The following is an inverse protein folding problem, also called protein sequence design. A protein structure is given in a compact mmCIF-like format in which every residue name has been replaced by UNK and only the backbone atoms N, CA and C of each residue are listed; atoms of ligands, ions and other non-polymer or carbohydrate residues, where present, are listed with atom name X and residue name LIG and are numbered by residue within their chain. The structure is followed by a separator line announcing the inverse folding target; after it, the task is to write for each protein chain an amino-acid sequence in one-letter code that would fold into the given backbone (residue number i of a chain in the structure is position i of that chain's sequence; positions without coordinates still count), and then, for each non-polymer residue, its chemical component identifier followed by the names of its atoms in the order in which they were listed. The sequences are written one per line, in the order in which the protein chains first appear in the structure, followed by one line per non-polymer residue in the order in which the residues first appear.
data_IF_156083433632
#
_entry.id   IF_156083433632
#
_cell.length_a   1.000
_cell.length_b   1.000
_cell.length_c   1.000
_cell.angle_alpha   90.00
_cell.angle_beta   90.00
_cell.angle_gamma   90.00
#
_symmetry.space_group_name_H-M   'P 1'
#
loop_
_entity.id
_entity.type
_entity.pdbx_description
1 polymer ?
#
# COMPACT_ATOMS: atom_id res chain seq x y z
N UNK A 1 26.12 6.97 45.75
CA UNK A 1 24.70 6.30 45.21
C UNK A 1 25.24 4.83 44.75
N UNK A 2 24.58 4.07 45.44
CA UNK A 2 24.76 2.45 44.45
C UNK A 2 25.18 2.44 42.73
N UNK A 3 26.25 1.57 42.75
CA UNK A 3 26.25 1.41 40.92
C UNK A 3 24.80 1.65 40.15
N UNK A 4 23.85 0.70 41.07
CA UNK A 4 22.70 0.57 40.54
C UNK A 4 22.07 1.47 40.37
N UNK A 5 21.40 2.29 41.69
CA UNK A 5 20.73 3.67 41.39
C UNK A 5 21.27 4.41 40.02
N UNK A 6 22.12 4.53 39.61
CA UNK A 6 22.87 5.01 38.50
C UNK A 6 22.40 4.26 37.27
N UNK A 7 22.79 3.14 37.38
CA UNK A 7 22.21 2.23 35.85
C UNK A 7 20.30 2.73 36.00
N UNK A 8 19.72 2.34 37.04
CA UNK A 8 17.98 3.03 36.85
C UNK A 8 17.84 4.13 35.81
N UNK A 9 18.64 5.10 36.61
CA UNK A 9 18.61 6.36 35.66
C UNK A 9 19.15 6.36 34.28
N UNK A 10 20.35 5.44 33.66
CA UNK A 10 20.75 5.09 32.20
C UNK A 10 19.61 4.54 31.64
N UNK A 11 18.83 3.37 32.30
CA UNK A 11 17.77 3.25 31.61
C UNK A 11 16.90 3.90 30.86
N UNK A 12 16.57 4.61 32.43
CA UNK A 12 15.24 5.35 31.95
C UNK A 12 15.53 6.42 30.38
N UNK A 13 17.07 7.15 30.54
CA UNK A 13 17.37 8.03 29.90
C UNK A 13 17.58 7.28 28.08
N UNK A 14 18.46 6.15 27.94
CA UNK A 14 18.13 4.91 27.25
C UNK A 14 16.73 5.24 26.51
N UNK A 15 15.77 4.44 27.46
CA UNK A 15 14.60 4.44 26.79
C UNK A 15 13.84 6.01 25.90
N UNK A 16 14.05 6.59 26.38
CA UNK A 16 13.58 8.30 26.03
C UNK A 16 14.16 8.88 25.08
N UNK A 17 15.47 8.27 24.88
CA UNK A 17 16.05 8.38 23.21
C UNK A 17 16.18 7.16 22.33
N UNK A 18 15.08 6.30 22.83
CA UNK A 18 15.10 4.92 22.00
C UNK A 18 16.52 4.59 21.60
N UNK A 19 17.75 4.18 22.34
CA UNK A 19 18.58 3.47 22.45
C UNK A 19 18.47 2.00 22.78
N UNK A 20 18.33 1.09 21.56
CA UNK A 20 18.72 -0.16 20.97
C UNK A 20 18.79 -1.16 22.45
N UNK A 21 19.61 -0.70 23.20
CA UNK A 21 20.04 -1.39 24.64
C UNK A 21 21.28 -0.93 25.40
N UNK A 22 21.50 -1.18 26.06
CA UNK A 22 23.14 -0.88 27.07
C UNK A 22 23.99 -2.15 26.89
N UNK A 23 25.06 -2.42 27.19
CA UNK A 23 26.26 -3.29 27.26
C UNK A 23 27.28 -3.06 28.88
N UNK A 24 26.95 -3.99 29.28
CA UNK A 24 27.42 -3.97 31.00
C UNK A 24 28.95 -4.78 30.55
N UNK A 25 30.09 -3.84 31.07
CA UNK A 25 31.26 -4.59 31.06
C UNK A 25 31.50 -4.96 32.35
N UNK A 26 31.36 -6.44 32.72
CA UNK A 26 32.10 -6.65 34.40
C UNK A 26 32.87 -8.05 34.55
N UNK A 27 33.26 -8.55 35.27
CA UNK A 27 33.45 -10.10 35.67
C UNK A 27 32.40 -10.42 35.86
N UNK A 28 32.05 -11.79 35.54
CA UNK A 28 31.11 -12.51 35.85
C UNK A 28 30.42 -12.58 36.68
N UNK A 29 31.01 -12.31 37.92
CA UNK A 29 30.26 -12.50 39.43
C UNK A 29 29.65 -10.84 39.34
N UNK A 30 30.47 -10.39 38.68
CA UNK A 30 29.71 -8.87 38.58
C UNK A 30 28.31 -8.86 37.88
N UNK A 31 28.21 -9.62 37.04
CA UNK A 31 27.00 -9.30 35.76
C UNK A 31 25.79 -10.25 36.54
N UNK A 32 26.55 -11.58 37.33
CA UNK A 32 25.58 -12.47 38.00
C UNK A 32 24.72 -11.66 38.89
N UNK A 33 25.57 -10.48 39.67
CA UNK A 33 24.95 -9.59 40.85
C UNK A 33 24.15 -8.40 40.55
N UNK A 34 23.29 -8.66 39.63
CA UNK A 34 22.53 -7.22 38.68
C UNK A 34 21.00 -7.67 39.43
N UNK A 35 20.43 -6.46 40.44
CA UNK A 35 19.16 -7.05 40.83
C UNK A 35 18.15 -7.55 40.50
N UNK A 36 17.18 -7.83 40.82
CA UNK A 36 15.68 -8.06 40.55
C UNK A 36 15.33 -6.70 39.87
N UNK A 37 15.09 -5.82 40.66
CA UNK A 37 14.64 -4.91 40.21
C UNK A 37 14.94 -3.40 39.22
N UNK A 38 16.38 -4.01 38.34
CA UNK A 38 17.07 -3.56 37.86
C UNK A 38 16.81 -4.11 36.10
N UNK A 39 16.92 -5.32 36.14
CA UNK A 39 16.28 -6.11 34.80
C UNK A 39 14.71 -5.97 34.75
N UNK A 40 13.85 -5.58 35.61
CA UNK A 40 12.42 -5.28 35.60
C UNK A 40 12.35 -3.85 35.02
N UNK A 41 12.82 -3.41 35.55
CA UNK A 41 13.13 -2.04 35.14
C UNK A 41 13.48 -1.78 33.71
N UNK A 42 14.43 -3.06 33.09
CA UNK A 42 14.86 -3.16 31.71
C UNK A 42 13.85 -3.27 31.08
N UNK A 43 12.90 -4.11 31.21
CA UNK A 43 12.23 -4.94 30.49
C UNK A 43 10.53 -4.13 30.56
N UNK A 44 10.14 -3.17 31.61
CA UNK A 44 9.41 -2.31 31.45
C UNK A 44 9.57 -0.90 30.61
N UNK A 45 10.78 -0.54 30.56
CA UNK A 45 11.22 0.44 29.63
C UNK A 45 11.56 -0.16 28.29
N UNK A 46 11.49 -1.18 28.27
CA UNK A 46 12.05 -2.04 27.27
C UNK A 46 13.67 -1.91 26.10
N UNK A 47 14.64 -1.37 27.37
CA UNK A 47 15.55 -1.44 27.25
C UNK A 47 16.36 -2.74 27.52
N UNK A 48 16.74 -3.81 26.53
CA UNK A 48 17.67 -4.91 26.62
C UNK A 48 19.04 -4.54 27.20
N UNK A 49 19.62 -5.16 28.35
CA UNK A 49 20.94 -4.96 29.09
C UNK A 49 21.84 -6.00 28.39
N UNK A 50 22.87 -6.20 27.94
CA UNK A 50 23.95 -7.08 27.35
C UNK A 50 25.04 -6.93 28.51
N UNK A 51 25.41 -8.54 28.73
CA UNK A 51 26.61 -8.84 29.78
C UNK A 51 28.03 -9.38 28.87
N UNK A 52 28.99 -8.20 28.98
CA UNK A 52 30.36 -8.19 28.40
C UNK A 52 31.14 -8.73 29.26
N UNK A 53 31.31 -9.59 29.33
CA UNK A 53 32.77 -10.09 30.12
C UNK A 53 34.01 -9.19 29.52
N UNK A 54 34.75 -9.19 31.25
CA UNK A 54 36.00 -8.48 30.76
C UNK A 54 37.16 -8.83 29.64
N UNK A 55 37.08 -10.06 29.39
CA UNK A 55 38.00 -11.15 28.71
C UNK A 55 38.26 -10.94 27.25
N UNK A 56 36.24 -10.37 26.88
CA UNK A 56 36.03 -9.84 25.61
C UNK A 56 36.34 -8.59 25.34
N UNK A 57 37.35 -8.21 24.21
CA UNK A 57 37.92 -7.26 24.04
C UNK A 57 36.74 -6.30 22.74
N UNK A 58 36.44 -5.54 23.60
CA UNK A 58 35.06 -4.08 23.29
C UNK A 58 35.62 -4.18 21.57
N UNK A 59 36.74 -4.05 21.09
CA UNK A 59 37.38 -3.47 20.26
C UNK A 59 37.07 -4.72 18.72
N UNK A 60 36.57 -5.85 19.48
CA UNK A 60 36.37 -7.15 18.75
C UNK A 60 34.90 -7.47 18.32
N UNK A 61 34.11 -7.36 19.58
CA UNK A 61 32.63 -6.64 19.45
C UNK A 61 32.16 -5.65 18.46
N UNK A 62 32.61 -4.82 18.64
CA UNK A 62 32.79 -3.52 18.14
C UNK A 62 33.03 -3.58 16.69
N UNK A 63 33.86 -4.53 16.06
CA UNK A 63 34.18 -4.58 14.48
C UNK A 63 32.62 -5.50 14.21
N UNK A 64 32.59 -6.36 14.75
CA UNK A 64 31.84 -7.20 14.63
C UNK A 64 30.36 -6.25 14.35
N UNK A 65 30.00 -6.00 15.48
CA UNK A 65 28.55 -5.13 15.18
C UNK A 65 28.81 -4.33 13.74
N UNK A 66 29.74 -3.52 13.90
CA UNK A 66 29.99 -2.74 12.51
C UNK A 66 29.73 -3.67 11.08
N UNK A 67 30.86 -4.66 10.79
CA UNK A 67 30.55 -5.05 9.97
C UNK A 67 29.32 -5.89 9.84
N UNK A 68 28.91 -6.27 10.29
CA UNK A 68 27.39 -7.00 10.22
C UNK A 68 26.34 -5.79 9.75
N UNK A 69 26.68 -4.24 10.71
CA UNK A 69 25.62 -3.21 9.72
C UNK A 69 25.99 -2.85 8.26
N UNK A 70 27.15 -2.99 8.38
CA UNK A 70 27.76 -2.51 7.11
C UNK A 70 27.31 -3.82 6.01
N UNK A 71 27.27 -4.80 6.23
CA UNK A 71 27.10 -5.73 5.67
C UNK A 71 25.76 -5.64 5.43
N UNK A 72 24.55 -5.47 6.53
CA UNK A 72 23.18 -5.43 6.06
C UNK A 72 23.20 -4.56 5.12
N UNK A 73 23.86 -2.79 5.31
CA UNK A 73 22.97 -1.46 4.56
C UNK A 73 23.57 -2.21 2.89
N UNK A 74 24.65 -3.07 2.75
CA UNK A 74 25.04 -3.41 1.37
C UNK A 74 24.22 -4.18 0.88
N UNK A 75 23.38 -5.21 1.65
CA UNK A 75 22.91 -6.03 0.94
C UNK A 75 21.76 -5.14 0.50
N UNK A 76 20.73 -4.08 1.49
CA UNK A 76 19.69 -3.40 1.55
C UNK A 76 19.91 -2.51 -0.28
N UNK A 77 20.99 -1.72 -0.13
CA UNK A 77 21.91 -1.07 -1.00
C UNK A 77 21.66 -1.65 -2.63
N UNK A 78 22.18 -3.27 -2.72
CA UNK A 78 21.98 -3.56 -3.68
C UNK A 78 20.43 -4.10 -3.84
N UNK A 79 19.43 -4.38 -3.27
CA UNK A 79 18.52 -4.41 -3.40
C UNK A 79 17.45 -3.40 -3.78
N UNK A 80 17.87 -2.06 -3.20
CA UNK A 80 17.28 -0.71 -4.01
C UNK A 80 17.94 -0.58 -5.54
N UNK A 81 19.22 -0.83 -5.87
CA UNK A 81 19.40 -0.44 -6.91
C UNK A 81 19.34 -2.07 -8.05
N UNK A 82 18.78 -3.07 -7.32
CA UNK A 82 17.80 -4.25 -8.14
C UNK A 82 16.44 -3.17 -8.80
N UNK A 83 15.65 -3.17 -7.62
CA UNK A 83 14.32 -2.61 -7.85
C UNK A 83 14.49 -0.79 -8.68
N UNK A 84 15.63 -0.46 -8.75
CA UNK A 84 15.36 0.78 -9.56
C UNK A 84 15.51 0.38 -10.65
N UNK A 85 16.69 -0.17 -11.50
CA UNK A 85 16.92 -0.95 -12.36
C UNK A 85 15.33 -1.58 -12.69
N UNK A 86 14.75 -2.74 -12.23
CA UNK A 86 13.23 -3.50 -13.12
C UNK A 86 12.65 -1.94 -13.16
N UNK A 87 12.41 -0.64 -12.36
CA UNK A 87 11.66 -0.32 -12.47
C UNK A 87 11.74 1.30 -13.53
N UNK A 88 12.76 1.30 -13.66
CA UNK A 88 13.57 2.55 -14.53
C UNK A 88 14.26 2.44 -15.32
N UNK A 89 15.02 1.45 -15.33
CA UNK A 89 16.05 1.35 -16.55
C UNK A 89 15.65 1.22 -18.02
N UNK A 90 15.87 1.77 -18.74
CA UNK A 90 15.94 1.69 -19.95
C UNK A 90 16.68 0.52 -21.02
N UNK A 91 16.76 -0.30 -21.43
CA UNK A 91 17.43 -0.96 -22.20
C UNK A 91 17.89 -2.00 -21.21
N UNK A 92 17.59 -2.61 -20.12
CA UNK A 92 17.82 -3.56 -19.11
C UNK A 92 17.05 -4.69 -19.82
N UNK A 93 17.83 -6.28 -20.16
CA UNK A 93 17.12 -7.00 -20.38
C UNK A 93 16.69 -8.07 -19.51
N UNK A 94 15.89 -9.09 -19.20
CA UNK A 94 15.25 -10.02 -18.70
C UNK A 94 16.50 -11.09 -18.04
N UNK A 95 17.04 -10.93 -18.99
CA UNK A 95 18.55 -11.90 -18.87
C UNK A 95 19.40 -11.07 -17.64
N UNK A 96 19.91 -9.34 -18.27
CA UNK A 96 21.01 -8.69 -17.47
C UNK A 96 20.45 -8.35 -15.89
N UNK A 97 18.50 -8.41 -15.91
CA UNK A 97 18.27 -8.60 -14.57
C UNK A 97 18.11 -9.39 -13.49
N UNK A 98 18.25 -10.57 -14.12
CA UNK A 98 18.19 -11.89 -13.75
C UNK A 98 19.72 -12.54 -13.55
N UNK A 99 21.07 -12.09 -14.11
CA UNK A 99 22.14 -12.15 -13.93
C UNK A 99 22.73 -10.78 -12.58
N UNK A 100 22.00 -9.97 -12.77
CA UNK A 100 22.62 -8.69 -11.41
C UNK A 100 21.63 -9.69 -9.94
N UNK A 101 20.24 -9.95 -10.24
CA UNK A 101 19.73 -10.80 -9.23
C UNK A 101 20.74 -12.06 -8.32
N UNK A 102 21.20 -13.12 -9.30
CA UNK A 102 22.05 -14.03 -8.94
C UNK A 102 23.42 -13.66 -8.35
N UNK A 103 23.95 -12.61 -9.39
CA UNK A 103 24.99 -12.20 -8.69
C UNK A 103 25.09 -11.45 -7.39
N UNK A 104 24.35 -11.14 -6.68
CA UNK A 104 23.82 -10.48 -5.15
C UNK A 104 22.77 -11.25 -4.37
N UNK A 105 22.94 -12.58 -4.98
CA UNK A 105 21.78 -13.52 -4.11
C UNK A 105 20.18 -12.77 -3.94
N UNK A 106 19.52 -12.44 -4.79
CA UNK A 106 18.10 -12.03 -4.41
C UNK A 106 17.53 -13.15 -5.11
N UNK A 107 16.69 -13.35 -4.59
CA UNK A 107 16.13 -14.66 -4.62
C UNK A 107 14.94 -13.94 -6.30
N UNK A 108 14.63 -14.96 -7.20
CA UNK A 108 13.97 -14.54 -8.39
C UNK A 108 13.46 -15.97 -8.47
N UNK A 109 11.91 -15.82 -8.78
CA UNK A 109 11.50 -17.32 -9.24
C UNK A 109 11.09 -17.34 -10.57
N UNK A 110 9.15 -17.60 -10.53
CA UNK A 110 8.87 -17.71 -12.12
C UNK A 110 7.86 -16.29 -12.48
N UNK A 111 7.14 -15.92 -11.29
CA UNK A 111 6.37 -15.06 -11.33
C UNK A 111 6.76 -14.20 -10.78
N UNK A 112 6.31 -12.66 -11.03
CA UNK A 112 6.84 -11.58 -10.53
C UNK A 112 5.46 -10.36 -10.54
N UNK A 113 5.47 -9.83 -9.11
CA UNK A 113 5.05 -8.52 -9.12
C UNK A 113 4.92 -7.49 -8.01
N UNK A 114 4.62 -6.58 -8.47
CA UNK A 114 4.89 -5.12 -7.14
C UNK A 114 3.57 -4.95 -6.57
N UNK A 115 3.88 -4.21 -5.58
CA UNK A 115 2.70 -3.60 -4.87
C UNK A 115 3.55 -2.10 -4.69
N UNK A 116 2.56 -1.64 -4.11
CA UNK A 116 2.86 0.07 -3.47
C UNK A 116 2.39 -0.05 -2.22
N UNK A 117 2.51 0.49 -1.80
CA UNK A 117 1.92 1.05 -0.07
C UNK A 117 2.07 2.39 -0.06
N UNK A 118 0.86 3.54 -0.13
CA UNK A 118 1.35 4.92 0.03
C UNK A 118 0.87 4.65 1.78
N UNK A 119 1.99 5.88 2.32
CA UNK A 119 1.86 6.34 3.82
C UNK A 119 1.33 7.69 3.82
N UNK A 120 0.01 8.28 3.74
CA UNK A 120 -0.59 9.36 3.91
C UNK A 120 -0.83 9.77 5.72
N UNK A 121 0.15 10.90 5.52
CA UNK A 121 0.31 12.22 7.19
C UNK A 121 -1.09 12.99 7.22
N UNK A 122 -1.54 13.20 8.07
CA UNK A 122 -2.37 14.27 8.63
C UNK A 122 -1.82 15.34 8.44
N UNK A 123 -0.72 15.76 8.31
CA UNK A 123 0.70 16.76 8.69
C UNK A 123 1.83 16.21 7.90
N UNK A 124 2.06 18.00 7.81
CA UNK A 124 3.19 18.06 6.51
C UNK A 124 4.63 17.85 6.47
N UNK A 125 4.83 17.90 7.78
CA UNK A 125 6.05 18.06 8.36
C UNK A 125 7.24 16.71 8.42
N UNK A 126 7.01 15.36 8.11
CA UNK A 126 7.78 14.35 8.40
C UNK A 126 7.22 12.70 7.66
N UNK A 127 6.93 13.16 5.63
CA UNK A 127 7.10 12.36 5.40
C UNK A 127 7.96 10.90 5.07
N UNK A 128 8.60 11.66 4.84
CA UNK A 128 10.35 10.49 4.82
C UNK A 128 10.22 9.79 6.04
N UNK A 129 10.39 10.25 6.98
CA UNK A 129 9.90 9.73 8.77
C UNK A 129 9.24 8.19 9.24
N UNK A 130 8.05 8.98 8.22
CA UNK A 130 6.61 8.00 8.62
C UNK A 130 7.09 6.81 7.58
N UNK A 131 7.32 7.19 6.26
CA UNK A 131 7.95 6.22 5.15
C UNK A 131 8.79 5.04 6.11
N UNK A 132 9.81 5.64 6.50
CA UNK A 132 11.13 4.64 7.28
C UNK A 132 10.63 4.08 8.76
N UNK A 133 9.60 4.89 9.32
CA UNK A 133 9.30 4.19 10.31
C UNK A 133 8.32 2.59 10.08
N UNK A 134 7.40 3.14 9.22
CA UNK A 134 6.19 1.99 8.27
C UNK A 134 6.77 0.63 7.96
N UNK A 135 8.50 1.38 7.07
CA UNK A 135 8.98 0.03 6.75
C UNK A 135 9.60 -0.93 7.70
N UNK A 136 9.91 -0.09 8.91
CA UNK A 136 10.91 -0.89 10.14
C UNK A 136 9.53 -1.96 10.53
N UNK A 137 8.25 -1.64 10.57
CA UNK A 137 7.24 -2.26 11.40
C UNK A 137 7.10 -3.24 10.24
N UNK A 138 6.72 -2.91 9.02
CA UNK A 138 6.24 -4.43 8.43
C UNK A 138 7.63 -5.51 8.39
N UNK A 139 8.80 -5.15 8.46
CA UNK A 139 9.77 -6.28 8.11
C UNK A 139 9.65 -6.79 9.81
N UNK A 140 9.60 -6.14 11.09
CA UNK A 140 8.95 -6.53 12.26
C UNK A 140 8.21 -7.54 12.26
N UNK A 141 6.33 -7.45 11.20
CA UNK A 141 5.85 -8.17 11.28
C UNK A 141 5.93 -8.59 10.65
N UNK A 142 6.64 -9.26 9.32
CA UNK A 142 7.74 -9.95 8.25
C UNK A 142 7.70 -11.24 8.88
N UNK A 143 9.02 -10.74 9.88
CA UNK A 143 9.73 -11.48 10.59
C UNK A 143 8.94 -12.56 11.90
N UNK A 144 8.51 -11.73 12.49
CA UNK A 144 7.38 -12.77 13.34
C UNK A 144 6.07 -13.51 12.66
N UNK A 145 5.86 -13.15 11.64
CA UNK A 145 5.06 -14.15 10.52
C UNK A 145 6.18 -15.28 9.89
N UNK A 146 7.14 -14.89 9.97
CA UNK A 146 8.72 -16.40 9.55
C UNK A 146 8.42 -15.56 8.58
N UNK A 147 8.48 -14.82 7.61
CA UNK A 147 9.13 -14.33 6.06
C UNK A 147 8.66 -15.04 4.91
N UNK A 148 7.29 -15.54 5.16
CA UNK A 148 6.78 -16.47 3.91
C UNK A 148 7.42 -16.45 2.84
N UNK A 149 7.34 -14.97 2.08
CA UNK A 149 7.35 -15.17 1.06
C UNK A 149 8.78 -13.58 0.95
N UNK A 150 9.59 -14.72 -0.41
CA UNK A 150 10.36 -12.81 -0.60
C UNK A 150 10.25 -12.11 -0.89
N UNK A 151 10.12 -10.68 0.02
CA UNK A 151 9.29 -9.42 -0.61
C UNK A 151 10.80 -8.68 -0.06
N UNK A 152 11.01 -7.87 -1.31
CA UNK A 152 11.79 -6.50 -1.19
C UNK A 152 11.17 -5.25 -1.34
N UNK A 153 11.26 -4.63 -0.34
CA UNK A 153 11.00 -2.93 -0.04
C UNK A 153 11.76 -1.73 -0.03
N UNK A 154 11.55 -1.35 -0.49
CA UNK A 154 12.37 0.35 -0.97
C UNK A 154 11.29 1.03 -0.71
N UNK A 155 11.98 2.38 -0.09
CA UNK A 155 10.93 3.38 0.27
C UNK A 155 11.01 4.54 -0.96
N UNK A 156 10.25 5.47 -1.59
CA UNK A 156 9.86 5.73 -2.62
C UNK A 156 8.90 7.72 -2.35
N UNK A 157 9.74 8.42 -1.81
CA UNK A 157 8.75 9.52 -1.45
C UNK A 157 7.86 9.16 -0.35
N UNK A 158 6.45 9.25 -0.61
CA UNK A 158 5.31 8.81 0.63
C UNK A 158 4.95 7.23 0.18
N UNK A 159 5.54 6.73 -0.58
CA UNK A 159 5.52 5.28 -0.86
C UNK A 159 6.41 4.36 -0.70
N UNK A 160 5.98 3.16 -0.57
CA UNK A 160 6.84 2.14 -0.03
C UNK A 160 6.38 1.25 -1.51
N UNK A 161 7.48 0.62 -1.86
CA UNK A 161 7.39 -0.04 -3.45
C UNK A 161 8.08 -1.36 -2.54
N UNK A 162 6.69 -2.21 -3.08
CA UNK A 162 7.18 -3.97 -2.75
C UNK A 162 7.50 -4.91 -4.37
N UNK A 163 8.62 -5.16 -3.87
CA UNK A 163 8.48 -6.71 -5.41
C UNK A 163 8.74 -8.03 -4.45
N UNK A 164 7.64 -9.01 -4.94
CA UNK A 164 7.80 -9.93 -4.88
C UNK A 164 7.55 -11.11 -6.14
N UNK A 165 8.22 -12.33 -5.53
CA UNK A 165 8.32 -13.50 -6.37
C UNK A 165 8.07 -14.46 -6.03
N UNK A 166 7.09 -15.46 -6.77
CA UNK A 166 6.97 -16.38 -6.70
C UNK A 166 6.65 -17.67 -7.58
N UNK A 167 6.50 -18.89 -7.23
CA UNK A 167 6.61 -20.20 -8.40
C UNK A 167 5.58 -20.66 -8.98
N UNK A 168 4.32 -19.81 -8.46
CA UNK A 168 3.01 -19.94 -9.45
C UNK A 168 1.92 -19.05 -9.13
N UNK A 169 0.84 -18.91 -10.25
CA UNK A 169 -0.30 -18.40 -9.58
C UNK A 169 -0.95 -18.39 -8.31
N UNK A 170 -1.18 -19.34 -8.06
CA UNK A 170 -1.47 -20.18 -6.88
C UNK A 170 -0.92 -19.74 -5.56
N UNK A 171 0.40 -19.66 -6.11
CA UNK A 171 1.38 -18.63 -4.77
C UNK A 171 1.24 -17.11 -5.00
N UNK A 172 0.79 -16.84 -6.07
CA UNK A 172 0.51 -15.21 -6.16
C UNK A 172 -0.37 -14.69 -5.53
N UNK A 173 -1.68 -15.40 -5.32
CA UNK A 173 -2.45 -15.38 -4.40
C UNK A 173 -2.30 -15.76 -3.09
N UNK A 174 -1.72 -16.60 -2.69
CA UNK A 174 -1.43 -16.31 -1.45
C UNK A 174 -0.35 -15.47 -0.57
N UNK A 175 0.55 -14.93 -1.82
CA UNK A 175 1.24 -13.86 -1.29
C UNK A 175 0.98 -12.37 -1.13
N UNK A 176 -0.31 -11.98 -2.03
CA UNK A 176 -1.40 -11.30 -1.87
C UNK A 176 -2.43 -11.07 -0.62
N UNK A 177 -2.88 -12.34 -0.25
CA UNK A 177 -3.27 -12.39 1.11
C UNK A 177 -2.71 -12.17 1.96
N UNK A 178 -1.30 -12.72 1.65
CA UNK A 178 -0.30 -12.54 2.84
C UNK A 178 0.36 -10.73 3.06
N UNK A 179 0.38 -10.41 2.21
CA UNK A 179 0.49 -8.72 2.22
C UNK A 179 -0.82 -8.26 2.78
N UNK A 180 -1.64 -8.41 2.16
CA UNK A 180 -3.09 -7.73 2.35
C UNK A 180 -3.33 -8.18 4.40
N UNK A 181 -2.86 -9.33 4.53
CA UNK A 181 -2.89 -9.67 6.25
C UNK A 181 -1.90 -8.92 7.19
N UNK A 182 -0.53 -8.34 6.62
CA UNK A 182 0.51 -7.55 7.12
C UNK A 182 -0.05 -5.93 7.16
N UNK A 183 -0.85 -5.65 6.01
CA UNK A 183 -1.38 -4.45 5.87
C UNK A 183 -2.55 -4.48 6.99
N UNK A 184 -3.31 -5.07 7.14
CA UNK A 184 -4.38 -4.98 7.97
C UNK A 184 -3.84 -5.46 9.56
N UNK A 185 -2.81 -5.88 10.13
CA UNK A 185 -2.33 -5.21 11.40
C UNK A 185 -1.53 -3.93 11.56
N UNK A 186 -0.76 -3.85 10.19
CA UNK A 186 -0.50 -2.16 10.53
C UNK A 186 -1.36 -1.24 10.34
N UNK A 187 -2.62 -1.19 9.83
CA UNK A 187 -3.67 -0.11 10.25
C UNK A 187 -4.24 -0.58 12.02
N UNK A 188 -4.54 -1.29 12.37
CA UNK A 188 -4.86 -2.02 13.51
C UNK A 188 -4.18 -0.97 14.62
N UNK A 189 -2.70 -1.95 14.44
CA UNK A 189 -1.96 -1.29 15.67
C UNK A 189 -1.45 0.63 15.61
N UNK A 190 -1.24 0.79 14.36
CA UNK A 190 -0.70 2.38 13.78
C UNK A 190 -1.84 3.37 13.15
N UNK A 191 -2.86 3.31 14.02
CA UNK A 191 -3.70 4.61 13.78
C UNK A 191 -3.14 5.76 14.65
N UNK A 192 -2.57 7.23 13.96
CA UNK A 192 -3.37 7.98 12.41
C UNK A 192 -3.51 8.01 11.76
N UNK A 193 -2.57 6.91 10.83
CA UNK A 193 -2.05 7.40 9.31
C UNK A 193 -3.34 6.84 8.23
N UNK A 194 -3.78 7.29 7.57
CA UNK A 194 -3.88 6.80 6.44
C UNK A 194 -2.68 6.08 5.36
N UNK A 195 -3.50 4.82 5.47
CA UNK A 195 -2.72 3.88 4.29
C UNK A 195 -3.16 3.76 3.26
N UNK A 196 -2.80 3.48 1.90
CA UNK A 196 -3.53 2.20 0.63
C UNK A 196 -2.31 1.44 0.45
N UNK A 197 -3.01 -0.08 -0.12
CA UNK A 197 -2.43 -1.21 -0.49
C UNK A 197 -3.08 -1.27 -1.72
N UNK A 198 -1.71 -0.99 -3.00
CA UNK A 198 -2.31 -1.36 -4.54
C UNK A 198 -1.24 -2.64 -4.87
N UNK A 199 -1.81 -3.32 -5.84
CA UNK A 199 -0.83 -4.46 -6.31
C UNK A 199 -1.17 -4.64 -7.97
N UNK A 200 0.20 -4.37 -8.82
CA UNK A 200 0.08 -4.54 -9.97
C UNK A 200 -0.10 -5.77 -10.54
N UNK A 201 -0.52 -6.37 -11.63
CA UNK A 201 -0.84 -7.90 -12.30
C UNK A 201 0.54 -8.54 -12.31
N UNK A 202 0.91 -9.88 -12.06
CA UNK A 202 1.47 -10.62 -12.01
C UNK A 202 2.03 -10.85 -13.39
N UNK A 203 3.91 -10.83 -13.65
CA UNK A 203 4.31 -11.10 -15.14
C UNK A 203 5.57 -12.35 -14.63
N UNK A 204 5.42 -12.84 -16.10
CA UNK A 204 6.63 -13.81 -16.07
C UNK A 204 8.22 -13.31 -16.13
N UNK A 205 7.74 -12.23 -17.09
CA UNK A 205 9.59 -11.73 -17.28
C UNK A 205 9.94 -10.37 -16.09
N UNK A 206 11.31 -10.46 -15.85
CA UNK A 206 11.86 -9.35 -15.03
C UNK A 206 11.41 -7.84 -15.42
N UNK A 207 11.94 -8.15 -16.86
CA UNK A 207 11.39 -6.53 -17.84
C UNK A 207 10.04 -5.83 -17.72
N UNK A 208 9.19 -6.62 -17.49
CA UNK A 208 7.65 -6.60 -17.48
C UNK A 208 7.12 -5.59 -15.81
N UNK A 209 8.52 -5.82 -14.68
CA UNK A 209 7.94 -5.17 -13.94
C UNK A 209 7.85 -3.63 -13.25
N UNK A 210 7.95 -2.87 -14.80
CA UNK A 210 7.92 -1.23 -14.93
C UNK A 210 5.96 -1.47 -15.31
N UNK A 211 5.73 -2.36 -16.06
CA UNK A 211 4.63 -1.97 -16.19
C UNK A 211 3.66 -2.83 -14.93
N UNK A 212 3.84 -3.66 -14.11
CA UNK A 212 3.32 -4.08 -13.04
C UNK A 212 3.59 -3.03 -12.23
N UNK A 213 4.35 -2.16 -12.00
CA UNK A 213 4.40 -1.05 -11.20
C UNK A 213 3.78 0.25 -11.82
N UNK A 214 3.58 0.35 -12.98
CA UNK A 214 2.65 1.31 -13.53
C UNK A 214 1.09 1.14 -13.35
N UNK A 215 1.00 -0.12 -12.98
CA UNK A 215 -0.18 -0.71 -12.65
C UNK A 215 -0.73 -0.86 -10.96
N UNK A 216 0.20 -0.87 -10.54
CA UNK A 216 0.38 -0.19 -9.01
C UNK A 216 -0.35 0.87 -8.58
N UNK A 217 0.52 1.62 -9.37
CA UNK A 217 -0.27 3.25 -9.09
C UNK A 217 -0.98 3.81 -9.60
N UNK A 218 -1.80 2.83 -10.83
CA UNK A 218 -3.01 3.28 -11.38
C UNK A 218 -3.79 2.55 -10.16
N UNK A 219 -4.02 1.16 -9.58
CA UNK A 219 -4.71 1.00 -8.69
C UNK A 219 -4.72 1.92 -7.42
N UNK A 220 -3.35 2.15 -6.97
CA UNK A 220 -3.64 3.71 -5.78
C UNK A 220 -4.26 4.54 -6.43
N UNK A 221 -4.21 5.06 -7.59
CA UNK A 221 -5.01 6.08 -7.94
C UNK A 221 -7.08 5.84 -7.94
N UNK A 222 -7.07 4.64 -8.67
CA UNK A 222 -8.32 4.12 -8.49
C UNK A 222 -8.93 4.18 -6.94
N UNK A 223 -8.21 4.15 -5.66
CA UNK A 223 -8.70 3.76 -4.42
C UNK A 223 -8.77 5.36 -3.92
N UNK A 224 -7.80 6.31 -4.36
CA UNK A 224 -8.17 7.86 -4.13
C UNK A 224 -8.99 8.42 -4.67
N UNK A 225 -9.97 7.67 -5.90
CA UNK A 225 -10.89 8.22 -6.21
C UNK A 225 -12.28 8.07 -5.82
N UNK A 226 -11.96 6.30 -6.07
CA UNK A 226 -13.23 5.71 -5.20
C UNK A 226 -13.64 5.42 -3.99
N UNK A 227 -12.38 5.52 -2.89
CA UNK A 227 -12.35 5.61 -1.28
C UNK A 227 -13.22 4.23 -0.93
N UNK A 228 -12.33 2.90 -1.37
CA UNK A 228 -13.53 1.64 -1.41
C UNK A 228 -12.75 1.99 0.65
N UNK A 229 -13.75 0.58 1.19
CA UNK A 229 -13.91 0.87 2.02
C UNK A 229 -12.62 0.18 2.94
N UNK A 230 -11.59 -1.15 2.38
CA UNK A 230 -10.91 -1.76 2.78
C UNK A 230 -9.07 -0.89 2.40
N UNK A 231 -9.02 0.59 1.58
CA UNK A 231 -8.10 0.99 0.64
C UNK A 231 -7.00 0.31 0.27
N UNK A 232 -7.59 -1.08 -0.27
CA UNK A 232 -6.65 -2.09 -1.08
C UNK A 232 -7.43 -2.45 -2.15
N UNK A 233 -6.60 -2.44 -3.45
CA UNK A 233 -6.38 -2.69 -4.80
C UNK A 233 -6.18 -3.07 -5.45
N UNK A 234 -6.44 -4.66 -6.17
CA UNK A 234 -5.37 -5.30 -7.64
C UNK A 234 -5.47 -4.57 -8.82
N UNK A 235 -4.82 -4.17 -9.75
CA UNK A 235 -5.15 -3.93 -10.69
C UNK A 235 -5.89 -4.56 -11.68
N UNK A 236 -5.36 -6.45 -11.65
CA UNK A 236 -6.26 -7.85 -12.49
C UNK A 236 -7.50 -7.37 -12.15
N UNK A 237 -8.27 -6.92 -11.03
CA UNK A 237 -9.61 -6.67 -11.26
C UNK A 237 -10.25 -5.40 -11.45
N UNK A 238 -9.29 -4.86 -11.63
CA UNK A 238 -10.15 -3.19 -12.20
C UNK A 238 -10.97 -3.55 -13.02
N UNK A 239 -11.28 -4.48 -13.93
CA UNK A 239 -11.74 -4.70 -15.21
C UNK A 239 -12.14 -3.58 -16.36
N UNK A 240 -13.07 -2.68 -16.00
CA UNK A 240 -13.59 -1.57 -16.37
C UNK A 240 -12.62 0.05 -16.15
N UNK A 241 -12.23 -0.16 -15.23
CA UNK A 241 -11.48 1.05 -14.74
C UNK A 241 -10.29 1.14 -15.58
N UNK A 242 -9.60 0.10 -15.73
CA UNK A 242 -8.69 -0.51 -17.36
C UNK A 242 -8.57 0.37 -18.22
N UNK A 243 -10.03 -0.19 -18.64
CA UNK A 243 -10.00 0.93 -20.20
C UNK A 243 -9.84 1.93 -19.47
N UNK A 244 -10.40 2.86 -18.56
CA UNK A 244 -10.52 4.32 -18.44
C UNK A 244 -8.65 5.13 -18.20
N UNK A 245 -8.60 4.34 -17.82
CA UNK A 245 -6.15 4.37 -17.65
C UNK A 245 -6.02 4.21 -19.21
N UNK A 246 -5.88 3.31 -20.25
CA UNK A 246 -5.57 3.49 -21.69
C UNK A 246 -6.28 4.09 -21.95
N UNK A 247 -7.89 4.95 -22.16
CA UNK A 247 -8.22 6.37 -22.56
C UNK A 247 -7.65 7.42 -22.38
N UNK A 248 -7.30 7.27 -20.87
CA UNK A 248 -6.55 8.98 -20.75
C UNK A 248 -5.00 8.88 -21.35
N UNK A 249 -4.42 7.73 -21.44
CA UNK A 249 -3.00 7.42 -21.99
C UNK A 249 -2.72 8.14 -23.68
N UNK A 250 -3.71 7.33 -23.97
CA UNK A 250 -4.31 7.43 -25.89
C UNK A 250 -4.78 9.23 -26.11
N UNK A 251 -5.73 9.34 -25.25
CA UNK A 251 -6.56 10.63 -25.76
C UNK A 251 -6.51 11.43 -24.17
N UNK A 252 -5.42 12.60 -23.64
CA UNK A 252 -5.68 13.14 -22.68
C UNK A 252 -6.11 14.14 -22.84
N UNK A 253 -6.82 14.70 -24.19
CA UNK A 253 -7.43 16.23 -24.05
C UNK A 253 -8.71 15.99 -25.10
N UNK A 254 -9.29 14.70 -25.17
CA UNK A 254 -10.89 14.20 -25.79
C UNK A 254 -10.89 13.81 -24.46
N UNK A 255 -11.35 13.65 -23.12
CA UNK A 255 -11.99 13.04 -22.32
C UNK A 255 -13.34 13.06 -22.55
N UNK A 256 -13.66 14.77 -22.49
CA UNK A 256 -15.05 15.26 -22.69
C UNK A 256 -15.93 14.04 -23.77
N UNK A 257 -15.08 13.55 -25.14
CA UNK A 257 -15.75 12.57 -26.10
C UNK A 257 -16.32 11.16 -25.17
N UNK A 258 -15.79 11.04 -24.43
CA UNK A 258 -16.44 9.84 -23.76
C UNK A 258 -17.44 9.58 -22.68
N UNK A 259 -17.60 11.04 -22.41
CA UNK A 259 -18.79 11.62 -21.83
C UNK A 259 -20.14 11.88 -22.66
N UNK A 260 -21.02 10.55 -22.83
CA UNK A 260 -22.36 10.57 -23.70
C UNK A 260 -22.63 12.15 -23.34
N UNK A 261 -23.60 12.58 -24.37
CA UNK A 261 -24.29 13.98 -24.54
C UNK A 261 -25.71 13.82 -23.81
N UNK A 262 -26.44 12.47 -23.66
CA UNK A 262 -27.35 12.75 -22.49
C UNK A 262 -26.83 12.41 -20.96
N UNK A 263 -25.69 12.30 -20.79
CA UNK A 263 -24.98 12.51 -19.37
C UNK A 263 -25.10 13.86 -18.97
N UNK A 264 -24.42 14.83 -19.88
CA UNK A 264 -24.14 16.18 -19.85
C UNK A 264 -26.10 17.10 -19.82
N UNK A 265 -26.42 16.47 -20.70
CA UNK A 265 -27.85 16.83 -20.14
C UNK A 265 -28.87 16.54 -18.76
N UNK A 266 -28.16 15.39 -18.36
CA UNK A 266 -28.79 15.06 -17.19
C UNK A 266 -28.10 15.64 -15.83
N UNK A 267 -26.71 16.13 -15.80
CA UNK A 267 -26.26 16.91 -15.19
C UNK A 267 -26.46 18.27 -15.10
N UNK A 268 -26.58 18.84 -16.03
CA UNK A 268 -26.97 20.64 -16.51
C UNK A 268 -28.67 20.49 -15.99
N UNK A 269 -29.66 18.97 -16.01
CA UNK A 269 -31.14 19.39 -14.82
C UNK A 269 -30.59 19.07 -13.83
N UNK A 270 -29.38 18.23 -13.27
CA UNK A 270 -29.47 18.16 -11.71
C UNK A 270 -29.31 19.59 -11.14
N UNK A 271 -27.95 20.02 -11.63
CA UNK A 271 -27.42 21.39 -11.47
C UNK A 271 -28.35 22.55 -11.20
N UNK A 272 -29.48 22.83 -12.46
CA UNK A 272 -30.47 23.71 -11.93
C UNK A 272 -31.62 23.15 -11.07
N UNK A 273 -32.02 22.17 -11.19
CA UNK A 273 -33.03 22.03 -10.50
C UNK A 273 -32.47 21.18 -8.90
N UNK A 274 -31.30 20.81 -8.36
CA UNK A 274 -30.91 20.75 -6.74
C UNK A 274 -31.22 19.41 -7.19
N UNK A 275 -30.97 18.61 -7.88
CA UNK A 275 -31.89 17.20 -7.81
C UNK A 275 -30.41 15.96 -8.34
N UNK A 276 -30.77 14.80 -7.76
CA UNK A 276 -29.88 13.58 -8.01
C UNK A 276 -30.22 12.80 -8.59
N UNK A 277 -30.30 12.85 -9.93
CA UNK A 277 -31.02 11.91 -11.05
C UNK A 277 -29.91 11.03 -11.69
N UNK A 278 -28.34 12.19 -11.63
CA UNK A 278 -27.28 10.90 -12.06
C UNK A 278 -27.15 10.24 -10.89
N UNK A 279 -27.24 9.99 -9.59
CA UNK A 279 -26.60 9.17 -8.31
C UNK A 279 -28.29 8.41 -8.56
N UNK A 280 -28.94 8.40 -8.93
CA UNK A 280 -30.36 7.75 -9.44
C UNK A 280 -30.16 6.72 -10.12
N UNK A 281 -30.18 7.36 -11.70
CA UNK A 281 -29.63 6.36 -12.64
C UNK A 281 -28.90 5.42 -12.41
N UNK A 282 -27.57 5.59 -11.44
CA UNK A 282 -26.24 5.37 -11.38
C UNK A 282 -26.63 4.21 -10.67
N UNK A 283 -27.46 4.00 -8.84
CA UNK A 283 -28.09 3.03 -8.80
C UNK A 283 -28.57 1.84 -9.16
N UNK A 284 -29.55 2.57 -10.13
CA UNK A 284 -30.94 2.11 -10.90
C UNK A 284 -30.03 1.02 -11.70
N UNK A 285 -29.03 1.67 -12.66
CA UNK A 285 -28.34 0.28 -13.43
C UNK A 285 -27.18 -0.70 -12.66
N UNK A 286 -26.88 -0.15 -11.80
CA UNK A 286 -25.86 -0.96 -11.02
C UNK A 286 -26.91 -2.19 -10.16
N UNK A 287 -28.07 -2.06 -9.86
CA UNK A 287 -28.52 -2.98 -9.28
C UNK A 287 -29.46 -3.63 -10.63
N UNK A 288 -29.07 -3.74 -11.63
CA UNK A 288 -30.02 -4.45 -12.87
C UNK A 288 -30.92 -3.68 -12.97
N UNK A 289 -31.72 -2.63 -13.08
CA UNK A 289 -32.91 -2.04 -13.24
C UNK A 289 -33.89 -2.50 -12.40
N UNK A 290 -33.33 -3.08 -11.28
CA UNK A 290 -34.10 -3.54 -10.07
C UNK A 290 -34.70 -2.25 -9.31
N UNK A 291 -36.00 -2.16 -9.00
CA UNK A 291 -36.58 -0.88 -8.68
C UNK A 291 -36.99 -1.42 -6.93
N UNK A 292 -36.88 -2.17 -6.67
CA UNK A 292 -37.13 -2.44 -5.34
C UNK A 292 -35.15 -2.08 -4.35
N UNK A 293 -34.09 -2.91 -5.47
CA UNK A 293 -32.82 -3.19 -4.76
C UNK A 293 -32.33 -1.34 -4.69
N UNK A 294 -32.89 -0.68 -5.52
CA UNK A 294 -32.28 0.76 -5.84
C UNK A 294 -33.23 1.59 -4.81
N UNK A 295 -34.30 1.07 -4.36
CA UNK A 295 -35.20 1.92 -4.04
C UNK A 295 -34.41 1.80 -2.39
N UNK A 296 -33.95 0.97 -2.28
CA UNK A 296 -33.53 0.45 -1.05
C UNK A 296 -31.88 1.01 -0.48
N UNK A 297 -31.30 0.60 -1.81
CA UNK A 297 -30.38 1.21 -1.81
C UNK A 297 -29.64 2.87 -1.71
N UNK A 298 -30.98 3.61 -2.37
CA UNK A 298 -31.21 4.67 -1.94
C UNK A 298 -31.60 5.41 -1.06
N UNK A 299 -32.27 4.94 0.03
CA UNK A 299 -32.94 5.02 1.27
C UNK A 299 -34.52 5.91 0.96
N UNK A 300 -34.93 5.13 -0.19
CA UNK A 300 -36.14 6.25 -0.72
C UNK A 300 -36.82 5.28 -1.19
N UNK A 301 -38.11 5.57 -0.96
CA UNK A 301 -39.81 5.04 -1.38
C UNK A 301 -39.35 4.58 -2.54
N UNK A 302 -40.26 3.51 -3.22
CA UNK A 302 -40.13 2.85 -4.27
C UNK A 302 -41.04 4.17 -5.61
N UNK A 303 -42.31 4.70 -5.15
CA UNK A 303 -42.64 5.89 -6.07
C UNK A 303 -41.84 7.19 -5.95
N UNK A 304 -40.85 7.12 -5.01
CA UNK A 304 -39.86 8.37 -5.42
C UNK A 304 -38.90 8.09 -6.45
N UNK A 305 -38.35 6.99 -6.42
CA UNK A 305 -37.47 6.28 -7.37
C UNK A 305 -38.19 6.42 -9.01
N UNK A 306 -40.24 5.62 -9.29
CA UNK A 306 -40.41 5.91 -10.17
C UNK A 306 -40.31 6.87 -10.69
N UNK A 307 -40.59 8.21 -9.93
CA UNK A 307 -40.96 9.39 -10.39
C UNK A 307 -39.81 10.08 -10.85
N UNK A 308 -38.41 9.71 -9.64
CA UNK A 308 -37.22 10.33 -10.89
C UNK A 308 -37.05 9.65 -12.39
N UNK A 309 -36.94 8.16 -12.18
CA UNK A 309 -36.69 7.46 -13.52
C UNK A 309 -37.57 8.12 -14.78
N UNK A 310 -39.14 8.60 -14.32
CA UNK A 310 -39.73 9.31 -15.19
C UNK A 310 -39.15 10.72 -16.11
N UNK A 311 -38.78 11.25 -14.84
CA UNK A 311 -38.21 12.82 -14.66
C UNK A 311 -36.70 11.82 -16.13
N UNK A 312 -35.64 11.34 -15.29
CA UNK A 312 -34.49 10.72 -16.25
C UNK A 312 -35.11 10.26 -18.00
N UNK A 313 -35.68 9.45 -18.25
CA UNK A 313 -36.74 9.20 -19.22
C UNK A 313 -36.92 10.06 -20.41
N UNK A 314 -37.55 11.37 -19.68
CA UNK A 314 -38.34 12.41 -20.14
C UNK A 314 -36.92 13.26 -20.85
N UNK A 315 -35.98 13.96 -19.86
CA UNK A 315 -34.97 14.37 -19.98
C UNK A 315 -34.29 13.76 -21.18
N UNK A 316 -34.15 12.62 -21.01
CA UNK A 316 -32.96 12.30 -22.05
C UNK A 316 -33.89 11.77 -23.47
N UNK A 317 -34.77 11.51 -23.27
CA UNK A 317 -35.73 11.13 -24.35
C UNK A 317 -35.48 9.64 -25.00
N UNK A 318 -35.09 8.61 -24.01
CA UNK A 318 -35.50 7.44 -24.16
C UNK A 318 -35.82 6.80 -22.63
N UNK A 319 -36.62 5.45 -22.99
CA UNK A 319 -36.69 4.55 -21.94
C UNK A 319 -35.84 3.86 -21.46
N UNK A 320 -34.53 3.66 -21.73
CA UNK A 320 -33.66 3.09 -21.20
C UNK A 320 -34.04 1.45 -21.62
N UNK A 321 -34.53 1.34 -22.75
CA UNK A 321 -34.79 -0.45 -22.91
C UNK A 321 -33.73 -0.86 -23.47
N UNK A 322 -32.79 -0.25 -24.26
CA UNK A 322 -31.38 -0.65 -25.23
C UNK A 322 -30.91 -1.10 -24.20
N UNK A 323 -30.12 -2.05 -24.60
CA UNK A 323 -29.20 -2.37 -23.30
C UNK A 323 -27.81 -1.78 -23.41
N UNK A 324 -27.42 -1.40 -25.18
CA UNK A 324 -26.20 -0.32 -25.26
C UNK A 324 -26.42 1.04 -24.60
N UNK A 325 -27.82 1.39 -24.62
CA UNK A 325 -28.04 2.56 -23.93
C UNK A 325 -27.71 2.56 -22.78
N UNK A 326 -27.56 1.66 -21.71
CA UNK A 326 -27.73 1.88 -20.20
C UNK A 326 -26.46 1.60 -20.05
N UNK A 327 -25.63 1.00 -20.71
CA UNK A 327 -24.28 0.37 -20.69
C UNK A 327 -23.29 1.68 -21.17
N UNK A 328 -23.58 2.59 -21.91
CA UNK A 328 -23.19 3.60 -22.65
C UNK A 328 -23.26 5.02 -21.52
N UNK A 329 -24.51 4.67 -21.12
CA UNK A 329 -24.77 5.92 -19.40
C UNK A 329 -24.08 5.20 -18.41
N UNK A 330 -23.84 3.99 -17.95
CA UNK A 330 -23.08 3.47 -16.75
C UNK A 330 -21.80 3.99 -16.90
N UNK A 331 -21.44 3.63 -17.99
CA UNK A 331 -20.11 3.45 -18.50
C UNK A 331 -19.27 5.13 -18.16
N UNK A 332 -20.36 6.02 -19.14
CA UNK A 332 -20.07 7.53 -18.90
C UNK A 332 -20.20 8.25 -17.42
N UNK A 333 -21.16 7.30 -16.43
CA UNK A 333 -21.32 7.90 -15.53
C UNK A 333 -19.67 7.66 -14.25
N UNK A 334 -19.36 6.61 -14.94
CA UNK A 334 -18.21 5.53 -14.10
C UNK A 334 -17.22 6.56 -14.37
N UNK A 335 -17.04 7.02 -15.98
CA UNK A 335 -15.31 7.40 -16.15
C UNK A 335 -15.57 8.97 -15.82
N UNK A 336 -17.18 9.98 -15.74
CA UNK A 336 -17.17 10.98 -14.99
C UNK A 336 -16.48 11.73 -13.67
N UNK A 337 -16.87 10.39 -13.01
CA UNK A 337 -17.02 10.33 -11.96
C UNK A 337 -15.03 9.99 -11.21
N UNK A 338 -14.57 8.91 -11.80
CA UNK A 338 -13.38 8.47 -12.12
C UNK A 338 -12.54 9.95 -12.54
N UNK A 339 -12.89 11.22 -13.41
CA UNK A 339 -12.33 12.08 -14.21
C UNK A 339 -12.35 13.11 -12.63
N UNK A 340 -13.68 13.23 -12.50
CA UNK A 340 -13.87 14.92 -11.80
C UNK A 340 -13.13 14.56 -10.11
N UNK A 341 -13.17 13.78 -9.77
CA UNK A 341 -12.41 13.38 -8.08
C UNK A 341 -11.06 14.30 -8.02
N UNK A 342 -10.50 15.09 -9.09
CA UNK A 342 -9.28 15.80 -8.67
C UNK A 342 -9.38 16.79 -8.26
N UNK A 343 -10.02 17.74 -7.29
CA UNK A 343 -10.30 19.28 -6.99
C UNK A 343 -10.00 18.92 -5.35
#
# INVERSE_FOLDING_TARGET
MSNWEFLKRIIIDCSSKRISGIVLVGSVSDLDSIPQNVLKLSDDYATPLYAMPWDLKLINVTKEIIDLIVSDKNIQKKREIFIERLLFSEGDTADSLHDYATLHSIPVKSLHFIFSLTVTQTILSEGNAAVSETMSILKSIGELNGNRFPIIMIPSGDTIIGFCSVDSDIQVTHAVDYITAIYKLLITKYTPRHYALAFGSPYLSLADMSLSYKESKQALYFIKKTNPENHIARFDTLTLYRLFFDINDFIPKSASLFVDKNLKTLMDYDEKNGSELITTLKFFLQHNCNLIKTADALYIHRNTLIYRLNIIKRTLNDNLDSALTRMSLFLSILYHEFTQSSN
#
